data_IF_219640572189
#
_entry.id   IF_219640572189
#
_cell.length_a   1.000
_cell.length_b   1.000
_cell.length_c   1.000
_cell.angle_alpha   90.00
_cell.angle_beta   90.00
_cell.angle_gamma   90.00
#
_symmetry.space_group_name_H-M   'P 1'
#
loop_
_entity.id
_entity.type
_entity.pdbx_description
1 polymer ?
#
# COMPACT_ATOMS: atom_id res chain seq x y z
N UNK A 1 8.78 -5.72 -14.20
CA UNK A 1 7.80 -4.61 -13.25
C UNK A 1 8.10 -5.51 -11.57
N UNK A 2 8.37 -4.12 -10.93
CA UNK A 2 8.52 -4.84 -9.81
C UNK A 2 7.32 -4.66 -9.00
N UNK A 3 6.91 -6.27 -8.51
CA UNK A 3 5.63 -6.18 -8.04
C UNK A 3 5.37 -6.39 -6.61
N UNK A 4 4.46 -6.19 -5.36
CA UNK A 4 4.54 -6.67 -4.26
C UNK A 4 3.13 -7.08 -4.23
N UNK A 5 2.55 -8.18 -4.24
CA UNK A 5 1.21 -9.07 -4.49
C UNK A 5 1.06 -9.23 -2.94
N UNK A 6 0.15 -8.37 -1.72
CA UNK A 6 -0.36 -9.08 -0.61
C UNK A 6 -1.06 -9.25 -0.16
N UNK A 7 -1.83 -10.59 -0.20
CA UNK A 7 -3.16 -11.33 -0.45
C UNK A 7 -3.87 -11.05 0.95
N UNK A 8 -4.59 -10.65 0.75
CA UNK A 8 -5.78 -10.78 2.16
C UNK A 8 -6.99 -11.67 2.42
N UNK A 9 -7.14 -11.35 3.48
CA UNK A 9 -8.72 -12.52 3.89
C UNK A 9 -7.83 -13.79 3.37
N UNK A 10 -7.25 -13.86 4.05
CA UNK A 10 -6.16 -15.79 4.20
C UNK A 10 -5.16 -15.89 5.13
N UNK A 11 -4.70 -17.31 5.86
CA UNK A 11 -3.76 -17.36 6.66
C UNK A 11 -2.40 -17.42 6.29
N UNK A 12 -1.86 -16.84 6.67
CA UNK A 12 -0.25 -17.09 6.82
C UNK A 12 0.60 -18.46 6.56
N UNK A 13 0.74 -18.86 5.54
CA UNK A 13 1.04 -20.28 5.32
C UNK A 13 2.32 -21.10 6.26
N UNK A 14 2.96 -19.71 7.00
CA UNK A 14 3.90 -20.26 8.30
C UNK A 14 3.18 -20.14 9.50
N UNK A 15 2.34 -19.82 9.67
CA UNK A 15 1.18 -20.66 11.06
C UNK A 15 0.91 -22.46 10.67
N UNK A 16 0.99 -22.73 11.67
CA UNK A 16 0.69 -24.19 12.25
C UNK A 16 -0.86 -24.30 11.72
N UNK A 17 -1.37 -23.72 12.84
CA UNK A 17 -2.72 -23.85 13.43
C UNK A 17 -3.85 -22.47 13.13
N UNK A 18 -4.88 -23.19 12.03
CA UNK A 18 -5.77 -21.75 12.00
C UNK A 18 -6.66 -21.26 12.80
N UNK A 19 -6.80 -20.30 12.81
CA UNK A 19 -7.66 -19.64 13.98
C UNK A 19 -9.62 -19.46 13.66
N UNK A 20 -9.29 -20.42 12.47
CA UNK A 20 -10.67 -19.98 11.42
C UNK A 20 -11.43 -18.82 10.53
N UNK A 21 -12.27 -19.52 9.37
CA UNK A 21 -12.53 -17.95 8.76
C UNK A 21 -13.17 -17.08 9.41
N UNK A 22 -13.87 -16.95 10.54
CA UNK A 22 -14.57 -15.88 11.04
C UNK A 22 -13.75 -14.90 11.99
N UNK A 23 -12.51 -15.56 12.49
CA UNK A 23 -11.14 -15.07 12.87
C UNK A 23 -10.74 -14.27 11.94
N UNK A 24 -10.47 -14.49 10.51
CA UNK A 24 -9.42 -14.05 9.64
C UNK A 24 -10.56 -12.71 9.56
N UNK A 25 -11.42 -12.75 9.29
CA UNK A 25 -12.19 -11.66 8.67
C UNK A 25 -12.06 -10.56 9.82
N UNK A 26 -12.12 -10.94 11.28
CA UNK A 26 -12.13 -10.14 12.43
C UNK A 26 -10.92 -9.51 12.72
N UNK A 27 -9.79 -9.95 12.06
CA UNK A 27 -8.61 -9.49 12.09
C UNK A 27 -8.66 -8.09 10.72
N UNK A 28 -8.56 -8.67 9.80
CA UNK A 28 -9.01 -7.99 8.40
C UNK A 28 -9.92 -6.73 8.53
N UNK A 29 -10.84 -6.28 9.23
CA UNK A 29 -11.55 -5.74 9.74
C UNK A 29 -11.12 -4.50 10.30
N UNK A 30 -10.29 -5.22 11.19
CA UNK A 30 -9.30 -4.38 12.57
C UNK A 30 -7.92 -3.59 12.29
N UNK A 31 -7.24 -4.09 11.21
CA UNK A 31 -5.85 -3.80 10.58
C UNK A 31 -6.11 -3.41 8.97
N UNK A 32 -7.05 -3.59 8.14
CA UNK A 32 -7.27 -2.78 7.03
C UNK A 32 -7.20 -1.86 7.09
N UNK A 33 -5.84 -0.63 7.03
CA UNK A 33 -5.82 1.18 6.74
C UNK A 33 -6.23 0.91 5.38
N UNK A 34 -6.93 0.36 4.35
CA UNK A 34 -7.29 0.76 2.95
C UNK A 34 -8.45 1.02 3.07
N UNK A 35 -9.75 0.72 4.17
CA UNK A 35 -10.84 0.67 4.04
C UNK A 35 -11.31 1.61 3.64
N UNK A 36 -12.68 2.09 2.89
CA UNK A 36 -13.14 3.24 2.60
C UNK A 36 -13.58 4.36 3.89
N UNK A 37 -13.84 3.41 5.00
CA UNK A 37 -14.24 3.79 6.54
C UNK A 37 -13.15 4.36 7.22
N UNK A 38 -12.23 3.92 7.07
CA UNK A 38 -11.10 4.98 7.66
C UNK A 38 -11.04 6.32 7.17
N UNK A 39 -11.36 6.61 5.99
CA UNK A 39 -11.80 8.27 5.49
C UNK A 39 -13.00 8.93 5.55
N UNK A 40 -14.06 8.18 6.39
CA UNK A 40 -15.18 8.77 6.58
C UNK A 40 -15.72 8.74 8.56
N UNK A 41 -15.44 9.70 8.82
CA UNK A 41 -15.24 9.36 9.85
C UNK A 41 -16.50 9.11 10.90
N UNK A 42 -17.64 9.09 10.10
CA UNK A 42 -19.14 8.70 10.02
C UNK A 42 -19.92 7.08 9.77
N UNK A 43 -18.64 6.17 9.18
CA UNK A 43 -18.82 5.15 9.15
C UNK A 43 -18.46 3.74 10.47
N UNK A 44 -19.43 2.87 9.97
CA UNK A 44 -19.46 1.92 11.00
C UNK A 44 -18.31 0.50 10.11
N UNK A 45 -17.30 0.22 11.44
CA UNK A 45 -17.30 -1.02 10.64
C UNK A 45 -17.93 -1.93 10.17
N UNK A 46 -17.79 -2.44 8.92
CA UNK A 46 -18.41 -3.99 8.45
C UNK A 46 -18.29 -4.78 8.94
N UNK A 47 -19.47 -5.34 9.87
CA UNK A 47 -19.67 -6.97 10.98
C UNK A 47 -19.67 -7.47 9.69
N UNK A 48 -18.39 -8.39 8.79
CA UNK A 48 -18.81 -9.55 8.27
C UNK A 48 -18.69 -10.64 8.92
N UNK A 49 -19.80 -11.68 8.75
CA UNK A 49 -19.93 -12.54 9.35
C UNK A 49 -19.48 -13.74 8.30
N UNK A 50 -18.86 -15.00 8.14
CA UNK A 50 -18.62 -15.97 7.32
C UNK A 50 -19.93 -16.87 7.21
N UNK A 51 -20.75 -16.94 6.19
CA UNK A 51 -21.24 -18.18 6.20
C UNK A 51 -21.04 -19.77 6.23
N UNK A 52 -21.75 -20.55 7.04
CA UNK A 52 -21.18 -22.00 6.67
C UNK A 52 -20.88 -22.17 5.21
N UNK A 53 -19.81 -22.88 5.39
CA UNK A 53 -19.27 -23.25 3.91
C UNK A 53 -18.27 -22.27 3.31
N UNK A 54 -17.99 -21.31 3.50
CA UNK A 54 -17.53 -20.32 2.67
C UNK A 54 -16.21 -19.95 3.58
N UNK A 55 -15.20 -19.53 2.87
CA UNK A 55 -14.09 -19.16 3.28
C UNK A 55 -14.40 -17.52 3.54
N UNK A 56 -12.80 -17.06 4.43
CA UNK A 56 -13.16 -15.62 5.10
C UNK A 56 -13.06 -15.10 3.48
N UNK A 57 -12.01 -15.14 2.67
CA UNK A 57 -11.95 -14.34 1.55
C UNK A 57 -13.03 -14.37 0.27
N UNK A 58 -13.57 -15.64 0.73
CA UNK A 58 -15.16 -15.42 -0.29
C UNK A 58 -15.93 -14.15 0.47
N UNK A 59 -16.44 -14.73 1.87
CA UNK A 59 -16.98 -13.57 2.12
C UNK A 59 -17.17 -11.82 2.36
N UNK A 60 -15.80 -12.04 2.54
CA UNK A 60 -15.12 -10.75 2.29
C UNK A 60 -15.06 -10.29 0.70
N UNK A 61 -15.18 -10.81 -0.36
CA UNK A 61 -14.64 -10.44 -1.78
C UNK A 61 -16.25 -10.09 -1.90
N UNK A 62 -16.90 -10.65 -1.39
CA UNK A 62 -19.06 -10.42 -1.72
C UNK A 62 -19.21 -9.55 -0.94
N UNK A 63 -18.95 -8.90 0.29
CA UNK A 63 -19.23 -7.78 0.95
C UNK A 63 -18.41 -6.62 0.06
N UNK A 64 -17.04 -6.62 0.04
CA UNK A 64 -16.52 -5.17 -0.23
C UNK A 64 -16.77 -4.81 -2.06
N UNK A 65 -17.29 -6.41 -2.39
CA UNK A 65 -18.03 -5.43 -3.89
C UNK A 65 -19.07 -5.11 -3.80
N UNK A 66 -19.72 -5.43 -3.33
CA UNK A 66 -21.80 -4.77 -2.61
C UNK A 66 -21.31 -3.32 -2.23
N UNK A 67 -19.85 -2.88 -1.36
CA UNK A 67 -19.82 -1.90 -0.53
C UNK A 67 -19.14 -0.99 -1.89
N UNK A 68 -18.39 -1.78 -2.68
CA UNK A 68 -17.77 -0.64 -3.97
C UNK A 68 -19.28 -0.24 -4.63
N UNK A 69 -19.59 -1.13 -5.16
CA UNK A 69 -20.83 -0.98 -5.83
C UNK A 69 -21.51 0.07 -5.32
N UNK A 70 -21.99 -0.15 -4.55
CA UNK A 70 -22.82 1.39 -3.64
C UNK A 70 -22.08 2.59 -3.59
N UNK A 71 -21.15 2.13 -2.68
CA UNK A 71 -20.71 3.80 -2.89
C UNK A 71 -19.97 4.58 -4.24
N UNK A 72 -19.71 3.77 -5.35
CA UNK A 72 -19.20 4.26 -6.55
C UNK A 72 -20.56 4.28 -7.49
N UNK A 73 -21.44 3.09 -7.38
CA UNK A 73 -22.36 3.53 -8.67
C UNK A 73 -21.95 2.83 -9.60
N UNK A 74 -20.64 1.80 -9.42
CA UNK A 74 -20.18 1.25 -10.86
C UNK A 74 -20.21 -0.29 -11.32
N UNK A 75 -21.02 -1.43 -11.80
CA UNK A 75 -20.56 -2.43 -11.83
C UNK A 75 -19.57 -2.98 -11.28
N UNK A 76 -19.72 -3.78 -10.59
CA UNK A 76 -18.20 -4.56 -10.50
C UNK A 76 -18.57 -6.31 -10.13
N UNK A 77 -19.63 -6.64 -10.27
CA UNK A 77 -19.65 -8.09 -10.78
C UNK A 77 -18.42 -8.95 -11.57
N UNK A 78 -18.10 -8.62 -12.34
CA UNK A 78 -16.72 -8.98 -12.81
C UNK A 78 -15.29 -8.65 -12.41
N UNK A 79 -15.12 -8.05 -11.45
CA UNK A 79 -14.03 -8.15 -10.59
C UNK A 79 -13.65 -8.94 -9.72
N UNK A 80 -11.99 -9.59 -10.06
CA UNK A 80 -11.72 -10.80 -8.83
C UNK A 80 -11.83 -10.14 -7.32
N UNK A 81 -12.04 -10.90 -6.71
CA UNK A 81 -11.56 -11.01 -4.82
C UNK A 81 -9.83 -10.40 -5.03
N UNK A 82 -9.20 -10.65 -5.68
CA UNK A 82 -7.86 -9.70 -5.37
C UNK A 82 -8.00 -8.26 -5.69
N UNK A 83 -8.89 -8.18 -6.80
CA UNK A 83 -8.91 -6.60 -7.01
C UNK A 83 -9.73 -5.89 -6.30
N UNK A 84 -10.51 -6.29 -5.64
CA UNK A 84 -11.30 -5.80 -4.31
C UNK A 84 -10.49 -5.78 -2.87
N UNK A 85 -9.88 -6.92 -3.13
CA UNK A 85 -9.16 -7.16 -0.97
C UNK A 85 -8.16 -6.77 -1.29
N UNK A 86 -7.00 -7.19 -2.34
CA UNK A 86 -5.33 -7.67 -1.90
C UNK A 86 -4.57 -6.10 -2.06
N UNK A 87 -3.55 -6.35 -1.69
CA UNK A 87 -2.40 -5.50 -1.32
C UNK A 87 -1.43 -5.46 -2.98
N UNK A 88 -2.04 -4.65 -3.80
CA UNK A 88 -1.41 -4.88 -5.29
C UNK A 88 -0.33 -3.76 -5.77
N UNK A 89 0.87 -3.68 -5.06
CA UNK A 89 1.38 -2.70 -5.21
C UNK A 89 2.34 -2.75 -6.26
N UNK A 90 2.26 -1.93 -7.29
CA UNK A 90 3.52 -1.60 -8.35
C UNK A 90 4.25 -0.81 -8.51
N UNK A 91 5.99 -0.88 -7.94
CA UNK A 91 6.98 -0.57 -8.14
C UNK A 91 7.78 -0.12 -9.11
N UNK A 92 7.06 1.42 -9.76
CA UNK A 92 7.62 1.60 -11.44
C UNK A 92 8.86 2.59 -11.07
N UNK A 93 10.09 1.93 -11.96
CA UNK A 93 11.17 2.36 -11.75
C UNK A 93 11.39 3.78 -12.48
N UNK A 94 11.53 5.10 -11.72
CA UNK A 94 12.65 5.30 -11.15
C UNK A 94 11.87 5.63 -9.24
N UNK A 95 10.71 5.83 -9.83
CA UNK A 95 10.14 6.61 -8.22
C UNK A 95 8.78 6.29 -8.19
N UNK A 96 7.98 5.69 -8.47
CA UNK A 96 6.47 5.77 -8.58
C UNK A 96 5.59 3.97 -8.19
N UNK A 97 5.06 4.43 -6.85
CA UNK A 97 4.57 3.12 -6.55
C UNK A 97 2.65 3.17 -6.01
N UNK A 98 2.16 3.55 -7.41
CA UNK A 98 0.95 2.90 -7.25
C UNK A 98 0.62 1.76 -6.55
N UNK A 99 -0.70 1.71 -5.86
CA UNK A 99 -1.69 0.70 -5.66
C UNK A 99 -2.58 0.48 -6.61
N UNK A 100 -2.75 -0.80 -6.55
CA UNK A 100 -4.38 -1.20 -7.81
C UNK A 100 -5.07 -1.75 -6.97
N UNK A 101 -5.76 -2.36 -7.40
CA UNK A 101 -7.87 -2.47 -7.25
C UNK A 101 -8.86 -1.77 -7.10
N UNK A 102 -9.95 -2.10 -6.59
CA UNK A 102 -10.70 -1.12 -6.35
C UNK A 102 -11.07 -0.02 -4.86
N UNK A 103 -10.18 -0.90 -3.48
CA UNK A 103 -10.18 0.24 -2.91
C UNK A 103 -9.22 1.46 -2.97
N UNK A 104 -9.51 3.01 -2.37
CA UNK A 104 -8.63 3.97 -2.02
C UNK A 104 -7.19 3.71 -2.79
N UNK A 105 -6.88 3.81 -3.77
CA UNK A 105 -5.89 4.03 -4.37
C UNK A 105 -4.27 4.68 -3.91
N UNK A 106 -3.54 4.27 -2.93
CA UNK A 106 -2.80 5.06 -2.52
C UNK A 106 -1.53 4.93 -3.45
N UNK A 107 -0.96 6.32 -4.10
CA UNK A 107 0.14 6.68 -4.85
C UNK A 107 1.07 7.14 -4.38
N UNK A 108 2.52 6.59 -4.12
CA UNK A 108 3.73 7.10 -3.65
C UNK A 108 4.19 7.71 -4.85
N UNK A 109 5.01 8.39 -4.78
CA UNK A 109 6.00 9.13 -5.70
C UNK A 109 7.42 9.60 -4.97
N UNK A 110 8.93 9.83 -5.14
CA UNK A 110 9.88 9.76 -4.23
C UNK A 110 10.92 10.74 -5.13
N UNK A 111 11.10 11.86 -4.43
CA UNK A 111 11.96 12.77 -5.32
C UNK A 111 12.98 12.67 -4.51
N UNK A 112 14.58 12.56 -5.14
CA UNK A 112 15.69 13.15 -4.65
C UNK A 112 15.59 14.39 -3.93
N UNK A 113 16.03 14.95 -2.38
CA UNK A 113 16.46 15.98 -2.25
C UNK A 113 17.29 16.45 -2.32
N UNK A 114 18.34 17.70 -2.25
CA UNK A 114 19.21 18.57 -2.18
C UNK A 114 20.25 17.38 -1.63
N UNK A 115 20.72 16.54 -0.62
CA UNK A 115 21.42 15.61 -0.29
C UNK A 115 21.29 14.31 -0.50
N UNK A 116 21.83 13.10 -0.59
CA UNK A 116 21.92 12.04 -0.72
C UNK A 116 21.04 11.23 0.88
N UNK A 117 20.94 12.41 1.68
CA UNK A 117 19.87 12.07 3.22
C UNK A 117 18.85 12.79 3.13
N UNK A 118 18.41 13.10 1.75
CA UNK A 118 16.87 13.52 1.72
C UNK A 118 16.36 13.12 0.91
N UNK A 119 14.80 13.27 1.07
CA UNK A 119 13.96 13.28 -0.14
C UNK A 119 12.93 13.77 0.34
N UNK A 120 11.76 13.96 -0.97
CA UNK A 120 10.45 14.19 -0.71
C UNK A 120 9.43 12.69 -0.78
N UNK A 121 8.84 12.49 -0.14
CA UNK A 121 7.82 11.30 -0.29
C UNK A 121 6.51 12.23 -0.69
N UNK A 122 6.11 11.80 -1.37
CA UNK A 122 4.74 12.28 -1.81
C UNK A 122 3.70 11.23 -1.79
N UNK A 123 2.37 11.41 -1.27
CA UNK A 123 1.58 10.26 -0.95
C UNK A 123 0.23 11.14 -2.05
N UNK A 124 -0.82 10.12 -2.36
CA UNK A 124 -1.58 10.65 -2.70
C UNK A 124 -2.68 9.55 -2.21
N UNK A 125 -4.26 10.09 -2.13
CA UNK A 125 -4.94 8.71 -1.55
C UNK A 125 -6.38 9.21 -2.90
N UNK A 126 -6.45 8.28 -3.87
CA UNK A 126 -7.51 8.25 -4.88
C UNK A 126 -8.27 7.65 -4.61
N UNK A 127 -9.64 8.18 -3.92
CA UNK A 127 -10.52 7.41 -4.22
C UNK A 127 -11.33 7.57 -6.03
N UNK A 128 -12.36 6.71 -6.46
CA UNK A 128 -13.48 6.32 -7.40
C UNK A 128 -14.33 7.73 -7.33
N UNK A 129 -14.77 8.53 -8.22
CA UNK A 129 -15.99 9.23 -8.16
C UNK A 129 -17.12 8.97 -8.79
N UNK A 130 -18.10 8.58 -7.70
CA UNK A 130 -18.87 7.98 -7.92
C UNK A 130 -19.80 8.53 -9.42
N UNK A 131 -20.22 7.85 -9.96
CA UNK A 131 -20.88 7.25 -11.45
C UNK A 131 -22.03 8.53 -11.23
N UNK A 132 -21.64 9.45 -12.08
CA UNK A 132 -22.47 10.95 -12.89
C UNK A 132 -22.28 12.08 -12.15
N UNK A 133 -21.41 11.96 -11.25
CA UNK A 133 -21.16 13.03 -10.26
C UNK A 133 -19.83 13.96 -11.20
N UNK A 134 -19.86 15.05 -11.08
CA UNK A 134 -18.60 15.74 -12.03
C UNK A 134 -17.46 15.58 -11.03
N UNK A 135 -16.43 15.34 -11.52
CA UNK A 135 -14.90 15.54 -11.21
C UNK A 135 -14.38 16.08 -10.29
N UNK A 136 -14.17 16.03 -8.99
CA UNK A 136 -13.59 17.03 -7.86
C UNK A 136 -12.18 17.63 -8.40
N UNK A 137 -11.93 18.80 -8.00
CA UNK A 137 -11.10 19.63 -7.83
C UNK A 137 -10.26 18.92 -7.08
N UNK A 138 -8.45 18.66 -7.83
CA UNK A 138 -7.40 18.27 -6.93
C UNK A 138 -7.49 18.56 -5.37
N UNK A 139 -6.79 17.59 -4.86
CA UNK A 139 -7.01 17.88 -3.28
C UNK A 139 -5.81 18.65 -3.02
N UNK A 140 -6.22 19.62 -2.04
CA UNK A 140 -4.73 20.57 -1.65
C UNK A 140 -3.34 19.89 -0.97
N UNK A 141 -2.50 20.42 -1.76
CA UNK A 141 -0.96 19.58 -0.89
C UNK A 141 -0.42 20.17 -0.09
N UNK A 142 -0.83 18.98 1.26
CA UNK A 142 0.14 19.63 2.36
C UNK A 142 1.45 19.14 2.46
N UNK A 143 2.30 20.17 2.57
CA UNK A 143 3.65 19.86 2.57
C UNK A 143 4.38 19.97 3.44
N UNK A 144 4.64 18.48 4.54
CA UNK A 144 5.17 18.49 5.84
C UNK A 144 6.94 19.17 5.99
N UNK A 145 7.53 19.22 6.74
CA UNK A 145 8.50 19.61 7.12
C UNK A 145 9.20 18.29 8.15
N UNK A 146 11.03 17.95 7.92
CA UNK A 146 11.38 16.82 8.48
C UNK A 146 11.39 16.43 9.93
N UNK A 147 10.96 17.89 10.87
CA UNK A 147 10.40 17.80 11.87
C UNK A 147 8.95 17.89 12.42
N UNK A 148 8.28 17.75 11.12
CA UNK A 148 6.52 17.49 11.30
C UNK A 148 6.38 16.03 11.07
N UNK A 149 5.05 15.47 11.99
CA UNK A 149 4.87 14.39 11.79
C UNK A 149 4.08 14.18 10.53
N UNK A 150 3.62 13.09 9.87
CA UNK A 150 2.86 12.32 9.32
C UNK A 150 1.54 12.39 9.50
N UNK A 151 0.99 12.43 11.07
CA UNK A 151 -0.03 12.66 11.74
C UNK A 151 -0.82 13.76 11.92
N UNK A 152 0.38 14.97 11.71
CA UNK A 152 -0.19 16.10 11.35
C UNK A 152 -1.29 16.67 9.76
N UNK A 153 -0.79 15.51 8.81
CA UNK A 153 -1.94 15.48 7.80
C UNK A 153 -2.94 14.63 8.38
N UNK A 154 -4.31 15.23 8.94
CA UNK A 154 -5.51 14.51 9.05
C UNK A 154 -5.88 13.61 7.87
N UNK A 155 -5.58 14.28 6.48
CA UNK A 155 -6.10 13.41 5.52
C UNK A 155 -5.40 12.15 5.01
N UNK A 156 -4.61 11.74 6.23
CA UNK A 156 -4.17 10.41 5.58
C UNK A 156 -5.04 8.85 6.22
N UNK A 157 -5.71 9.63 7.48
CA UNK A 157 -6.33 8.86 8.10
C UNK A 157 -5.44 7.74 9.06
N UNK A 158 -5.50 6.44 9.08
CA UNK A 158 -4.85 5.89 9.70
C UNK A 158 -3.44 5.29 9.50
N UNK A 159 -3.39 5.79 8.00
CA UNK A 159 -2.04 5.60 7.21
C UNK A 159 -0.47 7.04 7.69
N UNK A 160 -1.39 7.72 8.83
CA UNK A 160 -0.25 8.72 8.91
C UNK A 160 0.99 7.96 10.30
N UNK A 161 0.03 7.15 11.10
CA UNK A 161 0.68 6.20 12.59
C UNK A 161 1.48 5.22 11.55
N UNK A 162 1.44 4.74 10.43
CA UNK A 162 1.71 3.83 9.63
C UNK A 162 3.52 4.46 9.00
N UNK A 163 2.74 5.77 8.64
CA UNK A 163 4.50 6.54 7.79
C UNK A 163 4.93 7.02 9.16
N UNK A 164 4.76 7.29 10.36
CA UNK A 164 5.80 7.65 11.56
C UNK A 164 6.69 6.08 11.84
N UNK A 165 5.75 5.11 12.15
CA UNK A 165 7.20 4.02 12.07
C UNK A 165 8.31 3.47 10.96
N UNK A 166 7.57 3.97 10.01
CA UNK A 166 8.60 3.82 8.86
C UNK A 166 9.32 5.64 8.86
N UNK A 167 9.47 6.18 8.99
CA UNK A 167 9.92 7.23 9.21
C UNK A 167 10.89 7.48 10.61
N UNK A 168 10.31 7.00 11.49
CA UNK A 168 11.57 6.35 12.60
C UNK A 168 12.58 5.46 12.76
N UNK A 169 12.15 4.39 11.67
CA UNK A 169 13.16 3.60 11.19
C UNK A 169 14.55 4.10 10.05
N UNK A 170 13.86 4.91 9.09
CA UNK A 170 15.12 5.07 8.22
C UNK A 170 16.00 5.65 7.95
N UNK A 171 15.98 6.82 9.16
CA UNK A 171 16.93 7.36 9.96
C UNK A 171 18.44 6.23 10.52
N UNK A 172 17.48 5.83 10.62
CA UNK A 172 18.68 4.48 11.38
C UNK A 172 19.30 3.58 10.15
N UNK A 173 18.46 2.77 8.97
CA UNK A 173 18.89 2.80 7.85
C UNK A 173 19.91 3.79 7.54
N UNK A 174 19.84 4.45 7.12
CA UNK A 174 20.78 5.66 6.56
C UNK A 174 22.10 5.66 7.26
N UNK A 175 21.73 5.71 8.50
CA UNK A 175 23.18 5.93 9.57
C UNK A 175 24.13 4.60 9.77
N UNK A 176 23.32 3.55 9.52
CA UNK A 176 24.02 2.25 9.35
C UNK A 176 24.66 1.61 8.21
N UNK A 177 24.29 2.53 7.32
CA UNK A 177 24.35 2.29 5.68
C UNK A 177 26.16 3.06 5.50
N UNK A 178 26.27 4.32 6.16
CA UNK A 178 27.00 5.51 6.11
C UNK A 178 28.38 5.05 7.34
N UNK A 179 27.80 3.91 8.03
CA UNK A 179 28.79 3.61 9.30
C UNK A 179 29.47 2.36 8.68
N UNK A 180 28.55 1.25 7.95
CA UNK A 180 29.52 0.45 7.39
C UNK A 180 30.80 -0.02 6.79
N UNK A 181 31.20 -0.44 7.75
CA UNK A 181 33.09 -0.82 7.18
C UNK A 181 32.95 -1.46 5.73
N UNK A 182 32.38 -2.47 5.18
CA UNK A 182 32.26 -3.15 4.19
C UNK A 182 32.74 -1.91 2.82
N UNK A 183 31.52 -1.10 3.09
CA UNK A 183 31.00 -0.21 2.12
C UNK A 183 29.68 -1.14 1.19
N UNK A 184 29.16 -2.31 1.67
CA UNK A 184 28.31 -3.31 0.48
C UNK A 184 27.34 -3.69 1.76
N UNK A 185 25.84 -3.51 0.60
CA UNK A 185 24.63 -3.88 1.19
C UNK A 185 24.76 -5.34 1.31
N UNK A 186 24.11 -5.54 2.12
CA UNK A 186 23.61 -7.43 2.23
C UNK A 186 22.01 -7.69 2.34
N UNK A 187 21.28 -7.79 1.34
CA UNK A 187 20.27 -8.80 1.34
C UNK A 187 20.06 -9.82 1.68
N UNK A 188 18.89 -10.12 2.12
CA UNK A 188 18.11 -11.67 2.56
C UNK A 188 17.70 -11.94 1.04
N UNK A 189 17.69 -13.61 1.19
CA UNK A 189 17.41 -14.29 -0.09
C UNK A 189 16.30 -14.12 -0.48
N UNK A 190 15.24 -14.20 0.00
CA UNK A 190 13.76 -14.31 -0.20
C UNK A 190 13.14 -13.01 -0.04
N UNK A 191 13.40 -12.31 1.10
CA UNK A 191 12.67 -11.13 1.30
C UNK A 191 13.04 -9.79 1.23
N UNK A 192 14.20 -10.00 0.53
CA UNK A 192 14.68 -8.73 -0.48
C UNK A 192 14.49 -8.49 -1.66
N UNK A 193 14.05 -9.26 -2.20
CA UNK A 193 14.60 -9.96 -3.91
C UNK A 193 13.88 -8.83 -4.66
N UNK A 194 12.86 -7.83 -4.21
CA UNK A 194 12.77 -6.58 -4.97
C UNK A 194 13.16 -5.69 -4.73
N UNK A 195 13.98 -5.28 -3.44
CA UNK A 195 14.98 -4.26 -3.44
C UNK A 195 16.31 -4.09 -4.10
N UNK A 196 16.96 -5.74 -4.26
CA UNK A 196 17.69 -6.11 -4.94
C UNK A 196 17.22 -5.75 -6.50
N UNK A 197 16.24 -6.05 -7.18
CA UNK A 197 16.09 -6.05 -8.50
C UNK A 197 15.99 -4.51 -9.01
N UNK A 198 15.57 -3.41 -7.84
CA UNK A 198 15.33 -2.17 -7.72
C UNK A 198 17.23 -1.87 -8.08
N UNK A 199 17.77 -1.93 -7.11
CA UNK A 199 19.35 -1.44 -7.18
C UNK A 199 20.22 -2.18 -8.99
N UNK A 200 19.58 -3.49 -9.01
CA UNK A 200 19.93 -3.82 -10.42
C UNK A 200 19.87 -2.84 -11.12
N UNK A 201 18.62 -2.66 -11.36
CA UNK A 201 17.94 -1.90 -12.12
C UNK A 201 18.42 -0.20 -12.28
N UNK A 202 18.99 0.43 -11.25
CA UNK A 202 19.42 1.32 -10.73
C UNK A 202 20.69 1.45 -11.18
N UNK A 203 21.25 0.68 -11.23
CA UNK A 203 23.01 0.17 -11.68
C UNK A 203 23.29 0.76 -12.85
N UNK A 204 22.51 -0.45 -13.36
CA UNK A 204 22.29 -0.47 -15.06
C UNK A 204 22.05 0.96 -15.44
N UNK A 205 20.86 1.99 -15.35
CA UNK A 205 21.21 3.35 -15.53
C UNK A 205 21.84 4.67 -14.65
N UNK A 206 22.34 4.19 -14.25
CA UNK A 206 23.63 4.66 -13.63
C UNK A 206 25.16 4.93 -14.30
N UNK A 207 24.98 3.40 -15.34
CA UNK A 207 26.14 2.39 -15.77
C UNK A 207 26.01 3.14 -17.24
N UNK A 208 24.76 3.79 -17.61
CA UNK A 208 24.81 4.35 -18.96
C UNK A 208 24.25 3.06 -19.60
N UNK A 209 23.95 1.70 -19.22
CA UNK A 209 23.88 0.60 -19.47
C UNK A 209 22.06 0.31 -19.62
N UNK A 210 21.08 0.97 -19.78
CA UNK A 210 19.76 0.57 -19.42
C UNK A 210 18.80 -0.45 -19.96
N UNK A 211 19.65 -1.40 -20.62
CA UNK A 211 19.32 -2.36 -21.83
C UNK A 211 18.60 -1.77 -22.85
N UNK A 212 18.15 -2.51 -23.93
CA UNK A 212 17.43 -2.41 -24.85
C UNK A 212 15.92 -2.09 -24.54
N UNK A 213 15.35 -0.90 -25.43
CA UNK A 213 14.35 -0.24 -25.28
C UNK A 213 13.28 -1.66 -25.67
N UNK A 214 12.70 -2.10 -24.69
CA UNK A 214 11.14 -3.40 -24.51
C UNK A 214 10.08 -2.50 -25.15
#
# INVERSE_FOLDING_TARGET
MNVNLVPFGIMSPHIAEGQGEQWIVDEFAKYNGRSSDNYDPEADPMAITVPEGKTAREALGEAMRAVYTDQTGYDHADASDCELLDGLVYNVFPNFAPWGGFMPNIVYRWFPGETPDTCVMEVRILARVKKGEPMPHGALLRYLTLDQKWTEAPELGMLGEVFEQDMENLPYVQAGLKASKTGEVNYANYQEIRIRQFQDTMTKYVAGEPGDRA
#
